data_IF_059498620591
#
_entry.id   IF_059498620591
#
_cell.length_a   1.000
_cell.length_b   1.000
_cell.length_c   1.000
_cell.angle_alpha   90.00
_cell.angle_beta   90.00
_cell.angle_gamma   90.00
#
_symmetry.space_group_name_H-M   'P 1'
#
loop_
_entity.id
_entity.type
_entity.pdbx_description
1 polymer ?
#
# COMPACT_ATOMS: atom_id res chain seq x y z
N UNK A 1 21.49 -1.31 -9.12
CA UNK A 1 19.56 -1.53 -9.03
C UNK A 1 19.07 -0.50 -9.71
N UNK A 2 17.83 0.30 -10.37
CA UNK A 2 17.53 1.06 -10.69
C UNK A 2 15.98 1.31 -10.72
N UNK A 3 16.00 0.58 -8.92
CA UNK A 3 14.71 0.56 -8.68
C UNK A 3 13.54 1.87 -8.17
N UNK A 4 11.92 1.80 -8.10
CA UNK A 4 11.20 2.56 -7.53
C UNK A 4 11.97 3.68 -5.93
N UNK A 5 12.59 4.35 -6.04
CA UNK A 5 13.13 5.01 -4.84
C UNK A 5 12.18 5.97 -4.10
N UNK A 6 11.75 6.08 -2.88
CA UNK A 6 10.91 6.97 -2.66
C UNK A 6 11.39 7.35 -1.19
N UNK A 7 10.38 8.88 -0.62
CA UNK A 7 11.13 9.69 0.80
C UNK A 7 10.62 8.61 1.84
N UNK A 8 9.68 7.75 1.22
CA UNK A 8 9.07 6.68 2.36
C UNK A 8 9.22 5.27 2.11
N UNK A 9 9.31 4.14 2.56
CA UNK A 9 9.37 2.91 2.26
C UNK A 9 8.00 2.53 1.59
N UNK A 10 7.97 1.56 0.20
CA UNK A 10 7.14 1.51 -0.02
C UNK A 10 7.01 -0.26 -0.17
N UNK A 11 5.83 -0.79 -0.66
CA UNK A 11 5.64 -2.23 -1.14
C UNK A 11 5.04 -2.54 -1.95
N UNK A 12 5.38 -3.25 -2.61
CA UNK A 12 4.71 -3.60 -3.71
C UNK A 12 4.26 -5.16 -3.81
N UNK A 13 2.80 -5.67 -4.83
CA UNK A 13 2.60 -7.14 -4.96
C UNK A 13 3.19 -7.59 -6.17
N UNK A 14 3.99 -8.41 -6.44
CA UNK A 14 4.27 -8.87 -7.71
C UNK A 14 3.91 -10.53 -7.96
N UNK A 15 3.25 -11.07 -9.20
CA UNK A 15 3.17 -12.19 -9.70
C UNK A 15 4.45 -12.58 -10.80
N UNK A 16 4.94 -14.01 -10.90
CA UNK A 16 5.69 -14.06 -11.76
C UNK A 16 4.84 -14.78 -12.97
N UNK A 17 5.05 -14.18 -14.50
CA UNK A 17 4.33 -14.51 -15.21
C UNK A 17 4.96 -15.39 -16.71
N UNK A 18 5.71 -16.42 -15.81
CA UNK A 18 6.26 -17.39 -16.11
C UNK A 18 7.48 -17.74 -15.97
N UNK A 19 7.97 -18.97 -16.97
CA UNK A 19 9.81 -19.28 -16.47
C UNK A 19 10.16 -18.68 -17.13
N UNK A 20 11.00 -17.49 -16.45
CA UNK A 20 12.17 -17.03 -17.71
C UNK A 20 13.00 -17.66 -17.22
N UNK A 21 14.22 -18.17 -18.30
CA UNK A 21 15.78 -18.77 -18.59
C UNK A 21 16.35 -18.06 -17.61
N UNK A 22 16.23 -16.71 -17.75
CA UNK A 22 17.36 -15.70 -16.45
C UNK A 22 16.32 -15.41 -15.34
N UNK A 23 16.50 -15.58 -14.29
CA UNK A 23 15.94 -15.54 -13.40
C UNK A 23 16.09 -14.06 -12.59
N UNK A 24 16.76 -13.14 -13.16
CA UNK A 24 17.00 -11.32 -12.92
C UNK A 24 15.83 -10.96 -14.07
N UNK A 25 15.41 -11.44 -14.70
CA UNK A 25 14.54 -10.64 -15.80
C UNK A 25 13.16 -11.87 -15.70
N UNK A 26 12.52 -12.49 -14.68
CA UNK A 26 11.63 -13.10 -14.66
C UNK A 26 10.15 -11.82 -15.02
N UNK A 27 9.32 -11.90 -16.12
CA UNK A 27 8.35 -10.68 -16.03
C UNK A 27 7.18 -11.00 -14.75
N UNK A 28 7.47 -9.96 -14.15
CA UNK A 28 6.38 -9.85 -12.93
C UNK A 28 5.24 -8.94 -13.21
N UNK A 29 3.97 -9.27 -13.42
CA UNK A 29 2.65 -8.49 -13.10
C UNK A 29 3.20 -7.81 -11.60
N UNK A 30 3.21 -6.61 -11.72
CA UNK A 30 2.85 -5.43 -10.64
C UNK A 30 1.08 -5.25 -10.23
N UNK A 31 1.07 -5.53 -8.83
CA UNK A 31 -0.40 -5.28 -8.41
C UNK A 31 -0.81 -3.95 -9.01
N UNK A 32 -1.60 -3.46 -9.52
CA UNK A 32 -2.11 -2.39 -10.02
C UNK A 32 -3.63 -1.85 -9.82
N UNK A 33 -4.35 -0.94 -9.32
CA UNK A 33 -5.71 -0.70 -8.92
C UNK A 33 -6.30 -0.17 -10.36
N UNK A 34 -7.43 0.16 -10.39
CA UNK A 34 -7.74 1.36 -11.18
C UNK A 34 -8.88 2.32 -10.53
N UNK A 35 -8.44 3.52 -10.67
CA UNK A 35 -9.47 4.48 -10.22
C UNK A 35 -10.81 4.65 -10.72
N UNK A 36 -11.93 5.50 -10.07
CA UNK A 36 -13.02 6.11 -10.88
C UNK A 36 -13.23 6.50 -12.08
N UNK A 37 -11.95 7.23 -12.23
CA UNK A 37 -11.76 7.73 -13.62
C UNK A 37 -11.17 6.79 -14.80
N UNK A 38 -10.97 5.69 -14.35
CA UNK A 38 -9.76 4.60 -15.52
C UNK A 38 -9.08 4.84 -14.92
N UNK A 39 -8.08 5.65 -14.58
CA UNK A 39 -6.68 5.82 -13.93
C UNK A 39 -5.94 4.20 -13.80
N UNK A 40 -5.46 3.94 -14.26
CA UNK A 40 -4.01 2.92 -13.43
C UNK A 40 -3.59 3.33 -12.36
N UNK A 41 -3.16 2.76 -11.55
CA UNK A 41 -2.16 3.03 -10.22
C UNK A 41 -1.20 1.94 -9.96
N UNK A 42 -0.27 1.94 -9.75
CA UNK A 42 0.51 0.84 -8.60
C UNK A 42 0.08 1.11 -7.39
N UNK A 43 -0.43 -0.67 -6.72
CA UNK A 43 -0.47 -0.18 -5.04
C UNK A 43 0.88 -0.30 -4.29
N UNK A 44 0.54 0.55 -3.78
CA UNK A 44 1.94 0.78 -2.99
C UNK A 44 1.67 0.61 -1.95
N UNK A 45 2.37 -0.20 -0.58
CA UNK A 45 2.21 0.10 0.55
C UNK A 45 2.88 0.72 1.73
N UNK A 46 2.42 1.19 2.42
CA UNK A 46 3.85 2.13 3.53
C UNK A 46 4.12 0.94 4.41
N UNK A 47 3.29 -0.10 5.02
CA UNK A 47 3.67 -1.22 6.22
C UNK A 47 3.39 -2.15 4.76
N UNK A 48 4.88 -3.09 5.21
CA UNK A 48 5.09 -4.62 4.94
C UNK A 48 4.03 -5.64 5.69
N UNK A 49 3.90 -5.28 6.62
CA UNK A 49 2.86 -6.14 6.77
C UNK A 49 1.76 -6.12 5.95
N UNK A 50 1.25 -5.00 6.21
CA UNK A 50 -0.36 -4.72 5.24
C UNK A 50 -0.28 -5.26 3.81
N UNK A 51 0.84 -5.18 3.78
CA UNK A 51 1.09 -6.01 2.22
C UNK A 51 1.05 -7.28 2.16
N UNK A 52 1.53 -8.08 2.82
CA UNK A 52 1.55 -9.36 3.56
C UNK A 52 0.35 -10.12 3.13
N UNK A 53 -0.76 -9.08 4.57
CA UNK A 53 -2.17 -8.89 5.23
C UNK A 53 -3.04 -9.02 3.43
N UNK A 54 -2.79 -8.34 2.26
CA UNK A 54 -3.17 -8.15 1.16
C UNK A 54 -2.70 -9.49 0.27
N UNK A 55 -1.88 -10.41 0.10
CA UNK A 55 -1.10 -11.82 -0.47
C UNK A 55 -2.44 -12.84 -0.17
N UNK A 56 -3.57 -12.55 0.99
CA UNK A 56 -3.92 -13.32 1.64
C UNK A 56 -5.53 -13.29 1.15
N UNK A 57 -5.66 -11.88 1.14
CA UNK A 57 -6.90 -11.49 0.18
C UNK A 57 -6.99 -12.70 -0.76
N UNK A 58 -8.58 -13.05 -0.98
CA UNK A 58 -8.84 -13.52 -2.24
C UNK A 58 -8.83 -13.09 -3.64
N UNK A 59 -8.07 -13.87 -4.54
CA UNK A 59 -7.63 -13.15 -6.04
C UNK A 59 -6.26 -13.20 -6.09
N UNK A 60 -5.25 -13.06 -5.08
CA UNK A 60 -4.25 -12.77 -4.75
C UNK A 60 -2.92 -14.05 -4.56
N UNK A 61 -3.66 -14.97 -5.10
CA UNK A 61 -3.19 -16.06 -4.71
C UNK A 61 -1.53 -16.11 -5.93
N UNK A 62 -0.78 -16.32 -5.66
CA UNK A 62 0.79 -16.65 -6.06
C UNK A 62 1.63 -15.03 -5.99
N UNK A 63 0.74 -13.92 -5.81
CA UNK A 63 1.49 -12.65 -5.59
C UNK A 63 2.46 -12.68 -4.33
N UNK A 64 3.24 -12.48 -4.50
CA UNK A 64 4.47 -11.94 -3.15
C UNK A 64 4.56 -10.46 -2.62
N UNK A 65 5.37 -9.93 -1.74
CA UNK A 65 5.85 -8.57 -1.36
C UNK A 65 6.65 -8.51 -2.01
N UNK A 66 7.19 -7.72 -2.15
CA UNK A 66 8.62 -7.11 -2.74
C UNK A 66 8.56 -5.20 -2.12
N UNK A 67 9.78 -5.36 -1.67
CA UNK A 67 10.37 -3.31 -1.59
C UNK A 67 10.16 -2.40 -2.83
N UNK A 68 9.70 -1.58 -2.97
CA UNK A 68 9.38 -0.98 -4.38
C UNK A 68 10.90 -0.45 -4.87
N UNK A 69 11.84 -0.52 -4.09
CA UNK A 69 13.13 0.38 -4.60
C UNK A 69 13.79 -0.76 -5.20
N UNK A 70 13.53 -2.13 -5.55
CA UNK A 70 13.93 -3.12 -6.37
C UNK A 70 13.39 -3.89 -7.97
N UNK A 71 12.04 -2.88 -7.78
CA UNK A 71 11.19 -3.10 -8.57
C UNK A 71 11.91 -1.37 -9.74
N UNK A 72 11.58 -2.01 -10.84
CA UNK A 72 11.58 -1.69 -12.33
C UNK A 72 10.44 -1.06 -12.72
N UNK A 73 10.42 0.26 -12.47
CA UNK A 73 8.52 0.80 -12.77
C UNK A 73 8.60 1.31 -14.06
N UNK A 74 9.10 1.13 -15.29
CA UNK A 74 10.01 1.84 -16.61
C UNK A 74 8.59 1.22 -17.70
N UNK A 75 8.24 -0.07 -17.22
CA UNK A 75 7.18 -0.68 -17.92
C UNK A 75 5.86 -0.02 -17.94
N UNK A 76 6.17 0.35 -16.73
CA UNK A 76 4.46 1.02 -16.02
C UNK A 76 4.54 2.26 -16.65
N UNK A 77 5.51 3.17 -16.82
CA UNK A 77 5.81 4.75 -17.26
C UNK A 77 5.45 4.50 -18.37
N UNK A 78 6.00 3.61 -19.37
CA UNK A 78 6.04 3.61 -20.63
C UNK A 78 4.81 3.66 -21.55
N UNK A 79 4.29 2.98 -20.16
CA UNK A 79 2.77 2.56 -20.83
C UNK A 79 1.66 3.50 -20.55
N UNK A 80 1.92 4.79 -19.93
CA UNK A 80 1.28 6.01 -19.16
C UNK A 80 1.43 7.03 -19.52
N UNK A 81 2.60 6.85 -20.97
CA UNK A 81 3.03 8.28 -21.43
C UNK A 81 3.98 8.64 -20.54
N UNK A 82 5.04 8.33 -19.35
CA UNK A 82 5.44 9.21 -18.87
C UNK A 82 5.25 9.07 -17.19
N UNK A 83 3.95 8.82 -17.46
CA UNK A 83 3.28 9.38 -16.08
C UNK A 83 3.61 7.88 -14.67
N UNK A 84 4.05 8.66 -13.84
CA UNK A 84 3.78 7.25 -12.68
C UNK A 84 2.88 8.09 -11.55
N UNK A 85 1.68 6.76 -11.41
CA UNK A 85 0.48 7.28 -10.80
C UNK A 85 1.17 5.34 -10.08
N UNK A 86 0.84 6.15 -8.29
CA UNK A 86 0.53 5.25 -6.99
C UNK A 86 -0.64 5.11 -6.23
N UNK A 87 -0.77 4.42 -5.86
CA UNK A 87 -1.98 4.15 -4.64
C UNK A 87 -0.97 3.95 -3.48
N UNK A 88 -1.03 4.53 -2.72
CA UNK A 88 -0.66 4.73 -1.65
C UNK A 88 -1.09 4.34 -0.27
N UNK A 89 -1.22 3.06 -0.13
CA UNK A 89 -1.83 2.35 0.82
C UNK A 89 -1.25 2.37 2.30
N UNK A 90 -2.20 2.49 3.33
CA UNK A 90 -1.96 3.21 4.57
C UNK A 90 -2.91 2.17 5.46
N UNK A 91 -3.20 1.05 5.36
CA UNK A 91 -4.04 -0.06 6.09
C UNK A 91 -5.27 0.20 5.32
N UNK A 92 -6.71 -0.38 5.67
CA UNK A 92 -7.64 -1.03 4.79
C UNK A 92 -8.89 -0.14 5.31
N UNK A 93 -10.27 -0.32 4.75
CA UNK A 93 -11.44 0.05 4.83
C UNK A 93 -12.29 -1.04 5.77
N UNK A 94 -12.90 -0.46 6.80
CA UNK A 94 -14.08 -1.08 6.93
C UNK A 94 -15.67 -0.21 6.90
N UNK A 95 -16.22 -0.84 5.71
CA UNK A 95 -17.01 -0.11 5.39
C UNK A 95 -18.33 0.31 6.81
N UNK A 96 -19.14 0.77 6.69
CA UNK A 96 -20.28 1.66 7.64
C UNK A 96 -21.12 0.31 7.41
N UNK A 97 -21.00 -0.38 8.99
CA UNK A 97 -21.93 -1.37 9.53
C UNK A 97 -21.56 -2.41 8.71
N UNK A 98 -20.15 -2.95 8.19
CA UNK A 98 -19.99 -4.15 7.31
C UNK A 98 -18.45 -4.50 8.20
N UNK A 99 -17.66 -5.74 7.78
CA UNK A 99 -17.03 -6.31 7.87
C UNK A 99 -16.26 -5.52 7.26
N UNK A 100 -14.55 -5.48 7.68
CA UNK A 100 -13.34 -5.09 7.25
C UNK A 100 -12.69 -6.20 6.16
N UNK A 101 -13.81 -7.31 6.23
CA UNK A 101 -13.62 -8.40 5.54
C UNK A 101 -14.63 -8.74 4.75
N UNK A 102 -14.74 -8.35 3.29
CA UNK A 102 -15.78 -8.90 2.72
C UNK A 102 -15.63 -9.74 1.43
N UNK A 103 -16.47 -11.12 1.69
CA UNK A 103 -16.11 -12.17 0.48
C UNK A 103 -14.54 -12.86 0.19
N UNK A 104 -14.15 -12.42 1.77
CA UNK A 104 -12.57 -13.09 1.37
C UNK A 104 -11.89 -12.43 1.14
N UNK A 105 -11.98 -10.24 0.70
CA UNK A 105 -11.26 -9.66 0.30
C UNK A 105 -10.80 -8.38 1.55
N UNK A 106 -9.56 -7.69 1.34
CA UNK A 106 -9.34 -6.59 2.31
C UNK A 106 -9.58 -5.18 1.30
N UNK A 107 -9.94 -4.44 1.32
CA UNK A 107 -9.60 -2.79 0.41
C UNK A 107 -8.75 -2.16 1.36
N UNK A 108 -7.83 -1.99 0.44
CA UNK A 108 -6.91 -1.12 0.93
C UNK A 108 -7.24 0.41 1.01
N UNK A 109 -6.83 1.17 2.07
CA UNK A 109 -7.09 2.67 1.96
C UNK A 109 -5.82 3.47 2.15
N UNK A 110 -6.22 4.63 1.11
CA UNK A 110 -4.72 5.17 0.70
C UNK A 110 -4.83 6.26 -0.01
N UNK A 111 -3.81 6.91 -0.14
CA UNK A 111 -4.05 8.23 -1.46
C UNK A 111 -3.46 7.86 -2.59
N UNK A 112 -3.68 8.96 -3.57
CA UNK A 112 -3.18 8.46 -5.08
C UNK A 112 -2.48 9.59 -5.16
N UNK A 113 -0.81 9.38 -5.99
CA UNK A 113 0.71 10.31 -5.93
C UNK A 113 0.37 9.90 -7.29
N UNK A 114 0.39 11.59 -8.28
CA UNK A 114 0.84 11.40 -9.65
C UNK A 114 2.32 12.17 -9.70
N UNK A 115 3.08 11.88 -10.42
CA UNK A 115 4.53 11.97 -10.69
C UNK A 115 4.45 12.27 -12.21
N UNK A 116 5.04 13.45 -13.11
CA UNK A 116 5.36 13.37 -14.15
C UNK A 116 6.55 13.00 -14.44
N UNK A 117 6.80 12.07 -14.71
CA UNK A 117 8.39 11.08 -15.01
C UNK A 117 9.12 11.49 -16.18
N UNK A 118 8.40 11.00 -17.06
CA UNK A 118 9.32 10.94 -18.30
C UNK A 118 9.72 9.39 -18.65
N UNK A 119 11.06 9.15 -19.24
CA UNK A 119 12.20 8.10 -18.51
C UNK A 119 12.37 8.03 -17.43
N UNK A 120 12.06 7.30 -16.65
CA UNK A 120 12.67 6.49 -15.82
C UNK A 120 14.19 6.36 -15.38
N UNK A 121 15.16 6.88 -14.33
CA UNK A 121 16.13 6.86 -14.26
C UNK A 121 17.14 5.94 -12.92
N UNK A 122 17.40 5.37 -12.69
CA UNK A 122 18.42 4.77 -11.50
C UNK A 122 18.72 5.84 -10.27
N UNK A 123 18.62 7.07 -10.78
CA UNK A 123 19.08 8.17 -9.51
C UNK A 123 17.93 9.03 -9.73
N UNK A 124 16.36 8.61 -9.97
CA UNK A 124 15.48 9.22 -9.93
C UNK A 124 14.90 8.93 -8.40
N UNK A 125 14.32 9.68 -7.63
CA UNK A 125 13.71 9.39 -6.80
C UNK A 125 12.35 10.02 -6.35
N UNK A 126 11.72 9.80 -5.65
CA UNK A 126 9.77 9.85 -5.52
C UNK A 126 9.96 10.41 -4.36
N UNK A 127 9.95 11.88 -4.00
CA UNK A 127 9.56 12.57 -2.90
C UNK A 127 8.15 12.90 -2.35
N UNK A 128 7.83 11.88 -1.91
CA UNK A 128 6.30 12.51 -1.10
C UNK A 128 6.24 13.63 -0.33
N UNK A 129 7.06 14.15 -0.20
CA UNK A 129 7.28 15.64 0.51
C UNK A 129 6.53 15.38 2.16
N UNK A 130 7.00 16.34 2.65
CA UNK A 130 6.74 16.46 4.41
C UNK A 130 4.65 15.86 4.69
N UNK A 131 3.99 16.60 3.91
CA UNK A 131 2.17 16.33 3.58
C UNK A 131 2.40 15.11 3.96
N UNK A 132 2.62 14.32 3.12
CA UNK A 132 2.60 12.23 3.18
C UNK A 132 2.76 12.12 4.74
N UNK A 133 4.29 12.34 4.99
CA UNK A 133 4.31 12.08 6.28
C UNK A 133 3.62 12.63 7.44
N UNK A 134 3.34 13.85 7.39
CA UNK A 134 1.77 14.74 8.47
C UNK A 134 1.01 13.78 8.57
N UNK A 135 0.43 13.09 7.08
CA UNK A 135 -1.01 12.59 7.16
C UNK A 135 -0.82 11.14 7.78
N UNK A 136 0.17 10.60 7.34
CA UNK A 136 0.79 8.64 8.33
C UNK A 136 0.76 9.31 9.57
N UNK A 137 1.39 10.34 10.13
CA UNK A 137 1.48 10.53 11.55
C UNK A 137 0.02 10.93 12.21
N UNK A 138 -0.87 11.35 11.36
CA UNK A 138 -2.04 12.45 12.19
C UNK A 138 -2.66 10.95 12.14
N UNK A 139 -3.02 10.04 11.19
CA UNK A 139 -3.42 8.47 10.95
C UNK A 139 -3.47 7.86 11.93
N UNK A 140 -2.24 7.64 12.37
CA UNK A 140 -1.40 7.13 13.43
C UNK A 140 -1.98 7.40 14.97
N UNK A 141 -2.28 8.65 14.94
CA UNK A 141 -2.41 9.35 16.41
C UNK A 141 -4.04 9.21 16.31
N UNK A 142 -4.60 9.21 15.42
CA UNK A 142 -6.09 9.04 15.59
C UNK A 142 -6.25 7.39 16.02
N UNK A 143 -5.54 6.69 15.30
CA UNK A 143 -5.55 5.27 15.98
C UNK A 143 -5.11 4.99 17.53
N UNK A 144 -4.39 6.42 17.98
CA UNK A 144 -3.81 5.78 18.86
C UNK A 144 -2.66 5.08 19.28
N UNK A 145 -2.05 5.19 18.00
CA UNK A 145 -0.66 3.94 17.75
C UNK A 145 0.56 4.84 17.74
N UNK A 146 1.18 5.03 18.77
CA UNK A 146 1.71 5.88 19.02
C UNK A 146 3.27 4.96 19.18
N UNK A 147 4.23 5.88 17.96
CA UNK A 147 5.27 4.62 17.22
C UNK A 147 5.23 4.05 16.45
N UNK A 148 3.81 3.93 15.80
CA UNK A 148 3.32 2.52 15.19
C UNK A 148 4.48 2.63 13.61
N UNK A 149 4.91 4.04 12.95
CA UNK A 149 5.92 4.03 11.71
C UNK A 149 7.09 3.61 12.55
N UNK A 150 7.52 3.48 13.71
CA UNK A 150 9.00 3.18 14.15
C UNK A 150 8.98 1.57 14.20
N UNK A 151 7.98 1.11 14.70
CA UNK A 151 7.22 -0.02 14.88
C UNK A 151 7.59 -0.84 13.12
N UNK A 152 6.73 -0.11 12.85
CA UNK A 152 6.29 -0.82 10.60
C UNK A 152 7.76 -0.61 9.91
N UNK A 153 9.07 0.09 10.56
CA UNK A 153 10.08 -0.08 10.23
C UNK A 153 11.29 -1.45 10.89
N UNK A 154 10.55 -1.68 12.18
CA UNK A 154 11.61 -2.40 12.26
C UNK A 154 10.95 -4.18 12.00
N UNK A 155 9.96 -4.16 11.39
CA UNK A 155 9.17 -5.41 10.34
C UNK A 155 10.14 -5.53 9.59
N UNK A 156 10.77 -4.53 9.05
CA UNK A 156 11.40 -4.39 7.51
C UNK A 156 12.80 -5.41 7.56
N UNK A 157 13.11 -5.24 9.03
CA UNK A 157 14.48 -6.47 9.29
C UNK A 157 13.87 -7.50 9.92
N UNK A 158 12.17 -7.81 10.13
CA UNK A 158 12.27 -9.24 10.92
C UNK A 158 12.19 -10.37 9.53
N UNK A 159 12.50 -11.64 10.21
CA UNK A 159 12.63 -12.39 9.70
C UNK A 159 11.12 -12.95 9.00
N UNK A 160 10.96 -13.66 8.08
CA UNK A 160 10.26 -14.55 7.28
C UNK A 160 9.05 -14.96 8.09
N UNK A 161 9.78 -15.73 8.90
CA UNK A 161 9.06 -16.39 10.11
C UNK A 161 8.09 -15.59 11.14
N UNK A 162 8.81 -14.20 11.41
CA UNK A 162 8.10 -13.28 12.33
C UNK A 162 7.23 -12.66 11.54
N UNK A 163 7.34 -12.32 10.52
CA UNK A 163 6.39 -11.72 9.33
C UNK A 163 5.40 -12.69 9.21
N UNK A 164 5.43 -13.63 9.04
CA UNK A 164 4.17 -14.59 8.81
C UNK A 164 3.35 -14.69 9.66
N UNK A 165 4.08 -14.96 11.62
CA UNK A 165 3.73 -15.09 12.72
C UNK A 165 2.17 -13.53 12.59
N UNK A 166 2.99 -12.23 12.80
CA UNK A 166 2.14 -11.20 12.36
C UNK A 166 0.88 -10.82 11.50
N UNK A 167 1.15 -11.31 10.16
CA UNK A 167 0.17 -11.55 9.31
C UNK A 167 -0.75 -12.54 9.69
N UNK A 168 -0.65 -13.55 9.97
CA UNK A 168 -1.25 -14.81 10.58
C UNK A 168 -2.37 -14.79 11.93
N UNK A 169 -1.60 -14.25 12.79
CA UNK A 169 -2.10 -13.45 13.85
C UNK A 169 -3.23 -12.40 13.59
N UNK A 170 -2.51 -11.21 12.59
CA UNK A 170 -3.80 -10.17 11.98
C UNK A 170 -4.82 -10.89 11.25
N UNK A 171 -4.78 -11.89 10.85
CA UNK A 171 -5.27 -12.56 9.34
C UNK A 171 -7.00 -13.66 10.18
N UNK A 172 -6.48 -14.05 11.63
CA UNK A 172 -7.35 -15.08 11.87
C UNK A 172 -8.10 -14.19 12.88
N UNK A 173 -7.61 -12.69 13.28
CA UNK A 173 -8.60 -11.92 14.46
C UNK A 173 -9.44 -11.15 13.25
N UNK A 174 -8.99 -10.94 11.90
CA UNK A 174 -9.72 -10.54 11.12
C UNK A 174 -11.39 -11.27 10.38
N UNK A 175 -10.97 -12.52 10.65
CA UNK A 175 -12.16 -13.90 10.65
C UNK A 175 -12.94 -14.31 11.78
N UNK A 176 -12.49 -13.46 12.69
CA UNK A 176 -13.57 -13.09 13.92
C UNK A 176 -13.89 -11.97 14.90
N UNK A 177 -13.66 -10.92 13.55
CA UNK A 177 -13.85 -9.55 14.00
C UNK A 177 -15.45 -9.11 13.70
N UNK A 178 -15.88 -8.82 14.99
CA UNK A 178 -17.18 -7.87 14.94
C UNK A 178 -17.39 -6.87 13.85
N UNK A 179 -17.85 -6.47 12.56
CA UNK A 179 -17.62 -5.23 12.36
C UNK A 179 -17.92 -3.80 13.43
N UNK A 180 -17.06 -2.73 13.18
CA UNK A 180 -17.23 -1.63 14.18
C UNK A 180 -18.78 -1.19 14.07
N UNK A 181 -19.70 -0.78 15.11
CA UNK A 181 -20.50 -0.62 15.55
C UNK A 181 -20.71 0.89 14.95
N UNK A 182 -20.17 1.76 13.86
CA UNK A 182 -20.56 2.39 13.22
C UNK A 182 -21.35 2.89 11.68
N UNK A 183 -21.93 4.35 12.27
CA UNK A 183 -22.21 4.77 11.30
C UNK A 183 -21.63 5.27 9.60
N UNK A 184 -20.45 5.50 10.41
CA UNK A 184 -19.42 5.98 9.26
C UNK A 184 -18.59 4.85 8.82
N UNK A 185 -17.65 4.94 7.14
CA UNK A 185 -16.18 4.26 7.34
C UNK A 185 -15.32 3.99 8.12
N UNK A 186 -14.92 3.26 8.54
CA UNK A 186 -13.08 3.31 9.51
C UNK A 186 -12.67 3.17 8.45
N UNK A 187 -11.19 3.34 8.81
CA UNK A 187 -9.85 3.04 8.48
C UNK A 187 -9.72 2.18 9.48
N UNK A 188 -8.84 0.75 9.19
CA UNK A 188 -8.74 0.17 10.11
C UNK A 188 -7.26 -0.41 9.63
N UNK A 189 -6.50 -0.06 11.23
CA UNK A 189 -5.04 -0.51 11.19
C UNK A 189 -4.45 -1.88 12.09
N UNK A 190 -3.71 -2.74 11.98
CA UNK A 190 -3.29 -3.32 12.89
C UNK A 190 -2.25 -3.19 14.26
N UNK A 191 -2.86 -2.98 15.45
CA UNK A 191 -1.90 -2.70 16.40
C UNK A 191 -1.39 -4.51 16.40
N UNK A 192 0.03 -4.66 16.17
CA UNK A 192 0.99 -5.91 16.85
C UNK A 192 1.49 -5.34 18.21
N UNK A 193 1.44 -3.98 18.92
CA UNK A 193 1.80 -4.21 20.24
C UNK A 193 1.02 -4.80 21.05
N UNK A 194 -0.74 -4.40 21.14
CA UNK A 194 -2.35 -4.89 21.52
C UNK A 194 -2.41 -6.14 21.18
N UNK A 195 -2.08 -6.30 19.88
CA UNK A 195 -2.00 -7.66 19.16
C UNK A 195 -3.70 -7.77 18.13
N UNK A 196 -4.00 -6.03 18.10
CA UNK A 196 -5.89 -6.38 17.62
C UNK A 196 -5.67 -4.87 16.71
N UNK A 197 -7.12 -5.64 16.27
CA UNK A 197 -7.36 -4.09 15.10
C UNK A 197 -8.15 -3.04 15.89
N UNK A 198 -7.23 -1.58 14.86
CA UNK A 198 -8.21 -0.75 15.36
C UNK A 198 -8.59 0.00 14.25
N UNK A 199 -9.85 0.68 14.74
CA UNK A 199 -10.75 1.62 14.02
C UNK A 199 -10.54 3.19 14.44
N UNK A 200 -10.37 4.09 13.71
CA UNK A 200 -10.58 5.33 13.52
C UNK A 200 -11.74 5.47 12.70
N UNK A 201 -13.13 6.40 12.81
CA UNK A 201 -13.31 7.31 11.73
C UNK A 201 -12.57 7.76 10.57
N UNK A 202 -13.30 8.09 9.21
CA UNK A 202 -12.62 8.73 8.57
C UNK A 202 -14.41 8.74 7.75
N UNK A 203 -13.18 10.38 6.95
CA UNK A 203 -14.30 11.33 6.48
C UNK A 203 -14.05 10.52 4.33
N UNK A 204 -12.28 10.05 4.76
CA UNK A 204 -11.74 9.48 3.30
C UNK A 204 -12.92 8.86 2.56
N UNK A 205 -13.82 9.16 1.91
CA UNK A 205 -14.35 8.82 0.78
C UNK A 205 -13.49 7.54 -0.49
N UNK A 206 -13.55 6.32 0.21
CA UNK A 206 -12.72 5.22 -0.45
C UNK A 206 -12.59 5.28 -2.51
N UNK A 207 -13.05 6.58 -2.74
CA UNK A 207 -13.36 6.99 -4.18
C UNK A 207 -13.07 8.19 -4.06
N UNK A 208 -12.72 8.96 -4.00
CA UNK A 208 -12.68 10.54 -3.81
C UNK A 208 -11.04 10.59 -4.69
N UNK A 209 -10.82 11.06 -5.36
CA UNK A 209 -9.39 11.72 -5.92
C UNK A 209 -9.22 13.46 -5.40
N UNK A 210 -8.17 13.24 -4.53
CA UNK A 210 -8.03 14.32 -4.32
C UNK A 210 -7.77 15.59 -4.95
N UNK A 211 -8.26 16.55 -4.58
CA UNK A 211 -8.60 18.10 -5.37
C UNK A 211 -7.10 18.18 -5.90
N UNK A 212 -7.07 18.29 -6.93
CA UNK A 212 -5.91 18.34 -7.88
C UNK A 212 -4.66 17.62 -7.97
N UNK A 213 -3.90 16.82 -8.77
CA UNK A 213 -2.62 16.33 -8.84
C UNK A 213 -2.12 17.14 -8.27
N UNK A 214 -1.19 17.01 -7.10
CA UNK A 214 -0.09 17.33 -6.25
C UNK A 214 1.44 17.30 -7.93
N UNK A 215 1.38 17.97 -8.85
CA UNK A 215 2.15 18.33 -9.82
C UNK A 215 3.45 18.91 -8.77
N UNK A 216 4.11 17.58 -9.07
CA UNK A 216 5.57 17.20 -8.56
C UNK A 216 6.33 17.74 -9.84
N UNK A 217 6.59 19.42 -10.05
CA UNK A 217 7.07 20.17 -11.33
C UNK A 217 6.79 21.12 -10.66
N UNK A 218 8.02 21.99 -9.97
CA UNK A 218 8.07 23.60 -10.24
C UNK A 218 7.73 24.07 -11.63
N UNK A 219 7.03 24.81 -11.83
CA UNK A 219 7.15 25.74 -13.11
C UNK A 219 8.43 26.65 -13.06
N UNK A 220 9.14 26.28 -14.04
CA UNK A 220 10.05 27.30 -14.23
C UNK A 220 10.56 27.36 -15.82
#
# INVERSE_FOLDING_TARGET
>A
MSGLRASIRLYGLVKNLGSSDNPNRQPVDILCTVNRMGGKAIRAFVSRLDAELMTRSAGFDGYRVIPLRTFDPSGFIDAHQGWLALHVCCGFVAPAGQSIFHQGVLSPMGWYVYSETGRWTAERYLELGPQMAELLQTTYDQHRLTGYNTWLNQLDDATTAELNWFADEAWQQLQTLTPPNSREHCHALFDSVDNRWRFAATDVDLFQPHPEPLKQGALN
#
